data_IF_344160017438
#
_entry.id   IF_344160017438
#
_cell.length_a   1.000
_cell.length_b   1.000
_cell.length_c   1.000
_cell.angle_alpha   90.00
_cell.angle_beta   90.00
_cell.angle_gamma   90.00
#
_symmetry.space_group_name_H-M   'P 1'
#
loop_
_entity.id
_entity.type
_entity.pdbx_description
1 polymer ?
#
# COMPACT_ATOMS: atom_id res chain seq x y z
N UNK A 1 -29.88 -3.94 23.31
CA UNK A 1 -29.00 -2.79 22.55
C UNK A 1 -28.65 -3.08 21.21
N UNK A 2 -29.70 -2.56 20.46
CA UNK A 2 -28.90 -2.68 18.73
C UNK A 2 -27.18 -2.74 18.97
N UNK A 3 -26.82 -3.86 18.33
CA UNK A 3 -25.31 -4.00 18.13
C UNK A 3 -25.40 -3.25 16.18
N UNK A 4 -26.10 -2.31 16.07
CA UNK A 4 -25.73 -1.43 14.55
C UNK A 4 -23.83 -0.77 14.92
N UNK A 5 -23.09 -1.99 14.15
CA UNK A 5 -21.60 -1.32 14.77
C UNK A 5 -22.29 0.05 13.43
N UNK A 6 -22.13 1.37 14.23
CA UNK A 6 -21.97 2.89 13.96
C UNK A 6 -20.47 2.27 13.03
N UNK A 7 -20.99 2.28 11.48
CA UNK A 7 -19.99 2.73 10.00
C UNK A 7 -18.73 3.50 11.17
N UNK A 8 -17.81 3.46 11.44
CA UNK A 8 -16.71 4.41 11.91
C UNK A 8 -16.37 5.30 10.71
N UNK A 9 -16.96 6.69 10.69
CA UNK A 9 -16.08 7.53 10.15
C UNK A 9 -14.49 7.83 10.44
N UNK A 10 -13.16 6.77 9.58
CA UNK A 10 -11.79 7.05 9.72
C UNK A 10 -11.42 8.13 9.68
N UNK A 11 -12.54 9.17 9.07
CA UNK A 11 -11.27 10.67 9.03
C UNK A 11 -12.20 11.56 9.85
N UNK A 12 -13.21 11.38 10.52
CA UNK A 12 -13.42 11.92 11.59
C UNK A 12 -12.87 11.48 13.29
N UNK A 13 -12.36 9.98 12.68
CA UNK A 13 -11.48 9.53 14.01
C UNK A 13 -9.88 10.27 14.05
N UNK A 14 -8.99 10.55 12.69
CA UNK A 14 -8.11 10.84 12.39
C UNK A 14 -7.93 12.43 12.94
N UNK A 15 -9.56 12.76 12.39
CA UNK A 15 -9.68 14.52 12.33
C UNK A 15 -9.43 15.22 13.83
N UNK A 16 -9.95 14.38 15.08
CA UNK A 16 -10.21 14.46 16.17
C UNK A 16 -8.15 14.46 16.83
N UNK A 17 -7.74 14.26 16.39
CA UNK A 17 -6.23 13.92 16.58
C UNK A 17 -5.66 14.89 15.64
N UNK A 18 -5.79 14.94 14.39
CA UNK A 18 -5.01 16.07 13.54
C UNK A 18 -6.11 16.49 12.93
N UNK A 19 -6.60 17.73 13.19
CA UNK A 19 -7.55 18.88 12.40
C UNK A 19 -7.35 19.22 10.96
N UNK A 20 -5.84 19.16 10.68
CA UNK A 20 -5.87 19.19 9.23
C UNK A 20 -5.35 17.62 8.77
N UNK A 21 -6.07 17.06 8.90
CA UNK A 21 -4.95 15.54 8.43
C UNK A 21 -6.07 15.47 7.30
N UNK A 22 -5.12 15.01 6.04
CA UNK A 22 -5.36 14.98 4.47
C UNK A 22 -6.39 13.95 4.26
N UNK A 23 -7.27 14.30 4.07
CA UNK A 23 -8.23 13.16 3.56
C UNK A 23 -8.19 11.95 2.47
N UNK A 24 -7.14 12.07 1.55
CA UNK A 24 -6.47 11.80 0.49
C UNK A 24 -5.61 10.50 1.15
N UNK A 25 -4.93 11.15 2.12
CA UNK A 25 -3.69 9.93 2.76
C UNK A 25 -4.65 8.82 3.72
N UNK A 26 -6.12 9.84 4.28
CA UNK A 26 -6.32 8.81 5.24
C UNK A 26 -7.13 7.69 4.35
N UNK A 27 -7.72 7.88 3.12
CA UNK A 27 -8.06 6.90 2.19
C UNK A 27 -7.48 5.95 1.61
N UNK A 28 -6.25 6.34 1.50
CA UNK A 28 -4.93 5.49 0.71
C UNK A 28 -4.82 4.55 1.80
N UNK A 29 -4.54 4.61 3.36
CA UNK A 29 -4.41 4.08 4.63
C UNK A 29 -5.78 3.08 4.52
N UNK A 30 -6.86 3.65 4.58
CA UNK A 30 -7.91 2.90 4.44
C UNK A 30 -7.97 1.70 3.82
N UNK A 31 -7.51 1.91 2.41
CA UNK A 31 -7.28 1.26 1.30
C UNK A 31 -6.12 -0.05 2.07
N UNK A 32 -4.89 0.40 2.29
CA UNK A 32 -4.10 -0.86 2.69
C UNK A 32 -4.93 -1.46 3.70
N UNK A 33 -5.24 -0.82 4.68
CA UNK A 33 -5.88 -1.46 6.18
C UNK A 33 -7.28 -2.59 5.46
N UNK A 34 -7.74 -2.82 4.15
CA UNK A 34 -9.10 -2.96 3.88
C UNK A 34 -9.35 -4.35 4.45
N UNK A 35 -8.07 -5.52 4.54
CA UNK A 35 -8.12 -6.33 4.77
C UNK A 35 -7.83 -6.53 6.63
N UNK A 36 -7.46 -6.08 7.30
CA UNK A 36 -7.26 -5.83 8.94
C UNK A 36 -8.54 -5.06 8.63
N UNK A 37 -9.52 -4.44 8.17
CA UNK A 37 -10.30 -4.04 8.54
C UNK A 37 -11.82 -4.82 8.66
N UNK A 38 -11.47 -6.40 7.80
CA UNK A 38 -12.80 -7.23 8.09
C UNK A 38 -13.10 -7.80 9.43
N UNK A 39 -11.90 -8.11 10.33
CA UNK A 39 -12.09 -8.91 11.67
C UNK A 39 -11.85 -7.23 12.77
N UNK A 40 -12.79 -7.33 13.63
CA UNK A 40 -12.45 -6.11 14.89
C UNK A 40 -11.45 -6.37 15.43
N UNK A 41 -10.49 -7.72 16.07
CA UNK A 41 -9.60 -7.37 16.53
C UNK A 41 -8.55 -7.06 15.86
N UNK A 42 -8.42 -7.25 14.34
CA UNK A 42 -7.44 -6.74 13.34
C UNK A 42 -7.70 -5.30 12.83
N UNK A 43 -8.92 -4.47 13.40
CA UNK A 43 -8.86 -3.76 13.26
C UNK A 43 -8.39 -2.32 14.10
N UNK A 44 -8.20 -2.85 15.30
CA UNK A 44 -7.65 -2.24 16.51
C UNK A 44 -5.52 -2.78 16.75
N UNK A 45 -5.21 -1.94 17.12
CA UNK A 45 -3.82 -1.86 17.43
C UNK A 45 -3.46 -1.77 19.32
N UNK A 46 -2.97 -3.03 19.97
CA UNK A 46 -2.98 -3.26 21.27
C UNK A 46 -1.95 -2.61 21.58
N UNK A 47 -1.65 -1.32 21.76
CA UNK A 47 -0.33 -0.90 22.23
C UNK A 47 0.34 -1.17 23.50
N UNK A 48 -0.05 -1.79 24.42
CA UNK A 48 -0.05 -2.68 26.22
C UNK A 48 1.00 -3.69 25.61
N UNK A 49 0.76 -4.32 23.58
CA UNK A 49 1.03 -5.57 23.80
C UNK A 49 2.49 -5.71 23.16
N UNK A 50 2.96 -6.15 23.44
CA UNK A 50 4.69 -5.86 23.24
C UNK A 50 4.86 -6.81 21.68
N UNK A 51 4.37 -7.92 21.81
CA UNK A 51 3.65 -8.78 20.24
C UNK A 51 2.83 -8.05 18.96
N UNK A 52 2.18 -6.84 19.27
CA UNK A 52 1.56 -6.31 18.70
C UNK A 52 2.24 -4.89 18.03
N UNK A 53 3.01 -4.59 19.02
CA UNK A 53 3.85 -3.48 18.90
C UNK A 53 5.26 -3.49 18.07
N UNK A 54 5.55 -4.77 17.75
CA UNK A 54 6.83 -5.29 17.42
C UNK A 54 5.94 -5.27 15.91
N UNK A 55 4.32 -6.14 15.79
CA UNK A 55 4.15 -6.33 14.62
C UNK A 55 3.56 -4.84 13.44
N UNK A 56 3.95 -3.66 14.32
CA UNK A 56 3.43 -2.60 13.57
C UNK A 56 4.66 -2.51 13.21
N UNK A 57 5.75 -1.76 14.19
CA UNK A 57 7.26 -2.10 13.84
C UNK A 57 7.80 -2.79 12.87
N UNK A 58 7.63 -3.90 12.66
CA UNK A 58 8.32 -4.57 11.22
C UNK A 58 7.64 -4.72 10.11
N UNK A 59 6.00 -4.82 10.28
CA UNK A 59 5.37 -4.82 9.18
C UNK A 59 4.90 -3.58 8.41
N UNK A 60 4.38 -2.36 9.31
CA UNK A 60 3.98 -1.04 8.88
C UNK A 60 5.27 0.23 8.82
N UNK A 61 6.28 -0.08 9.80
CA UNK A 61 7.14 0.89 9.89
C UNK A 61 8.29 0.73 8.89
N UNK A 62 9.20 -0.69 8.69
CA UNK A 62 9.71 -1.26 7.97
C UNK A 62 9.91 -1.30 6.83
N UNK A 63 7.80 -2.63 6.13
CA UNK A 63 8.09 -3.38 5.04
C UNK A 63 7.12 -1.99 4.27
N UNK A 64 5.81 -1.31 5.09
CA UNK A 64 5.08 -0.29 4.04
C UNK A 64 5.93 1.20 4.04
N UNK A 65 6.80 1.67 5.22
CA UNK A 65 7.42 2.81 5.51
C UNK A 65 8.56 2.72 4.59
N UNK A 66 9.28 1.80 4.71
CA UNK A 66 10.58 1.50 4.06
C UNK A 66 11.74 2.54 4.98
N UNK A 67 11.38 2.22 6.62
CA UNK A 67 11.98 3.27 7.57
C UNK A 67 13.21 2.20 7.94
N UNK A 68 14.62 2.81 8.13
CA UNK A 68 15.50 1.86 8.30
C UNK A 68 16.15 2.20 9.56
N UNK A 69 15.43 3.10 10.61
CA UNK A 69 15.57 3.66 11.50
C UNK A 69 15.75 2.06 12.88
N UNK A 70 16.33 2.45 13.71
CA UNK A 70 17.01 1.66 14.90
C UNK A 70 15.55 0.91 15.98
N UNK A 71 15.30 0.01 16.30
CA UNK A 71 14.29 -0.85 16.57
C UNK A 71 13.71 0.10 17.94
N UNK A 72 14.73 0.57 18.51
CA UNK A 72 14.29 1.73 19.56
C UNK A 72 13.36 2.78 19.12
N UNK A 73 14.37 3.21 18.01
CA UNK A 73 13.10 5.10 17.53
C UNK A 73 11.54 4.81 17.37
N UNK A 74 11.97 3.26 16.50
CA UNK A 74 10.68 3.00 15.99
C UNK A 74 9.38 2.41 17.28
N UNK A 75 9.83 2.19 18.08
CA UNK A 75 9.24 1.65 19.09
C UNK A 75 8.74 2.64 19.88
N UNK A 76 10.26 3.66 20.51
CA UNK A 76 9.46 4.92 21.12
C UNK A 76 8.41 5.77 20.28
N UNK A 77 8.88 6.15 18.94
CA UNK A 77 7.74 6.41 18.07
C UNK A 77 6.24 5.45 18.34
N UNK A 78 6.27 4.50 18.40
CA UNK A 78 5.08 3.91 18.88
C UNK A 78 4.43 4.08 19.74
N UNK A 79 5.38 4.42 20.79
CA UNK A 79 5.01 4.45 21.96
C UNK A 79 4.58 5.96 22.63
N UNK A 80 5.28 6.97 22.13
CA UNK A 80 4.39 8.27 21.98
C UNK A 80 2.98 8.37 21.34
N UNK A 81 2.68 7.40 19.84
CA UNK A 81 1.67 7.47 18.98
C UNK A 81 0.58 6.99 20.17
N UNK A 82 0.66 5.79 20.94
CA UNK A 82 -0.20 4.66 21.47
C UNK A 82 -0.34 6.00 22.95
N UNK A 83 0.58 6.53 23.61
CA UNK A 83 0.30 7.48 24.61
C UNK A 83 -1.26 8.72 24.15
N UNK A 84 -0.67 9.26 22.66
CA UNK A 84 -1.26 10.39 22.33
C UNK A 84 -2.92 9.39 21.79
N UNK A 85 -2.98 8.48 22.05
CA UNK A 85 -4.48 7.50 21.58
C UNK A 85 -5.29 6.90 22.92
N UNK A 86 -4.33 7.04 24.17
CA UNK A 86 -4.78 6.92 25.37
C UNK A 86 -6.12 7.14 25.75
N UNK A 87 -6.55 8.09 25.13
CA UNK A 87 -7.93 8.15 25.98
C UNK A 87 -8.74 7.75 25.12
N UNK A 88 -8.63 6.98 24.03
CA UNK A 88 -9.78 5.77 23.42
C UNK A 88 -9.18 4.48 23.75
N UNK A 89 -10.40 4.22 24.27
CA UNK A 89 -10.25 2.38 24.79
C UNK A 89 -10.11 1.38 23.73
N UNK A 90 -10.61 1.72 22.41
CA UNK A 90 -10.44 0.97 21.07
C UNK A 90 -9.65 1.27 19.76
N UNK A 91 -8.20 1.84 20.03
CA UNK A 91 -7.29 2.43 19.42
C UNK A 91 -7.35 1.69 18.03
N UNK A 92 -8.02 2.72 16.98
CA UNK A 92 -7.82 1.67 15.67
C UNK A 92 -6.72 2.23 14.57
N UNK A 93 -6.37 0.95 13.93
CA UNK A 93 -5.39 0.90 13.05
C UNK A 93 -4.95 2.03 12.36
N UNK A 94 -6.27 2.36 11.64
CA UNK A 94 -6.55 3.58 10.35
C UNK A 94 -5.98 4.71 10.92
N UNK A 95 -5.84 4.98 12.34
CA UNK A 95 -5.63 6.12 12.93
C UNK A 95 -4.25 6.59 13.83
N UNK A 96 -3.59 5.03 14.23
CA UNK A 96 -2.44 4.64 14.34
C UNK A 96 -1.70 4.83 13.56
N UNK A 97 -2.16 4.29 12.57
CA UNK A 97 -1.09 4.38 11.13
C UNK A 97 -0.92 5.64 10.41
N UNK A 98 -2.04 6.57 10.22
CA UNK A 98 -2.14 7.80 10.17
C UNK A 98 -0.96 8.65 10.86
N UNK A 99 -1.29 8.87 12.53
CA UNK A 99 -0.03 9.39 13.33
C UNK A 99 1.37 9.10 13.05
N UNK A 100 1.68 7.86 12.98
CA UNK A 100 2.69 7.18 12.74
C UNK A 100 3.35 7.95 11.75
N UNK A 101 2.69 7.75 9.90
CA UNK A 101 2.94 8.38 9.22
C UNK A 101 3.30 9.71 9.02
N UNK A 102 2.67 10.32 9.58
CA UNK A 102 2.63 11.96 10.09
C UNK A 102 4.37 12.53 10.58
N UNK A 103 4.07 11.23 11.77
CA UNK A 103 5.59 11.64 12.50
C UNK A 103 6.92 10.69 11.94
N UNK A 104 7.22 10.83 10.79
CA UNK A 104 7.74 10.59 10.27
C UNK A 104 8.29 11.49 8.46
N UNK A 105 6.62 11.59 8.52
CA UNK A 105 6.55 12.83 7.01
C UNK A 105 6.88 11.93 5.97
N UNK A 106 5.96 10.67 6.08
CA UNK A 106 5.97 9.50 5.19
C UNK A 106 4.28 9.01 4.52
N UNK A 107 4.03 10.61 4.85
CA UNK A 107 1.96 10.55 4.31
C UNK A 107 1.90 10.46 2.71
N UNK A 108 3.31 11.49 1.73
CA UNK A 108 3.76 10.88 0.68
C UNK A 108 3.19 9.25 0.39
N UNK A 109 3.40 8.82 0.86
CA UNK A 109 3.15 7.05 0.58
C UNK A 109 1.60 6.45 0.55
N UNK A 110 0.43 7.17 1.41
CA UNK A 110 -0.80 6.98 1.02
C UNK A 110 -1.47 7.73 0.72
N UNK A 111 -0.81 8.98 0.44
CA UNK A 111 -1.40 9.81 -0.84
C UNK A 111 -1.53 9.51 -1.69
N UNK A 112 -2.58 8.71 -2.42
CA UNK A 112 -3.59 8.36 -3.46
C UNK A 112 -2.89 10.17 -4.12
N UNK A 113 -2.61 10.26 -5.29
CA UNK A 113 -2.73 11.49 -5.92
C UNK A 113 -3.98 11.98 -5.55
N UNK A 114 -4.36 12.72 -5.52
CA UNK A 114 -5.43 13.42 -5.77
C UNK A 114 -5.73 13.20 -6.75
N UNK A 115 -7.28 13.07 -7.20
CA UNK A 115 -7.43 13.22 -8.67
C UNK A 115 -7.55 14.46 -9.33
N UNK A 116 -5.89 14.59 -9.86
CA UNK A 116 -5.94 15.20 -10.87
C UNK A 116 -6.69 15.48 -11.76
N UNK A 117 -7.58 16.26 -11.87
CA UNK A 117 -8.37 16.52 -12.32
C UNK A 117 -7.92 15.85 -14.08
N UNK A 118 -8.46 14.24 -14.10
CA UNK A 118 -8.50 14.22 -15.10
C UNK A 118 -9.34 14.55 -15.76
N UNK A 119 -10.04 15.33 -16.76
CA UNK A 119 -11.30 15.32 -17.06
C UNK A 119 -11.69 14.01 -17.65
N UNK A 120 -12.85 13.38 -16.83
CA UNK A 120 -13.22 12.48 -16.98
C UNK A 120 -12.98 11.52 -18.67
N UNK A 121 -11.93 11.00 -18.61
CA UNK A 121 -11.73 10.50 -19.82
C UNK A 121 -12.76 9.43 -20.42
N UNK A 122 -13.33 10.62 -21.89
CA UNK A 122 -14.90 10.17 -22.21
C UNK A 122 -14.86 8.37 -22.55
N UNK A 123 -15.43 7.60 -21.61
CA UNK A 123 -15.40 6.27 -21.77
C UNK A 123 -15.44 6.02 -23.21
N UNK A 124 -14.16 5.66 -24.08
CA UNK A 124 -14.24 5.29 -25.64
C UNK A 124 -15.50 3.99 -25.33
N UNK A 125 -15.66 4.53 -26.85
CA UNK A 125 -17.38 3.62 -27.58
C UNK A 125 -17.02 2.17 -27.38
N UNK A 126 -16.14 1.79 -26.79
CA UNK A 126 -15.99 0.56 -26.55
C UNK A 126 -16.70 -0.58 -25.70
N UNK A 127 -17.63 0.24 -25.01
CA UNK A 127 -18.53 -0.65 -24.31
C UNK A 127 -19.95 -0.96 -24.79
N UNK A 128 -19.98 0.13 -26.15
CA UNK A 128 -20.90 -0.32 -27.00
C UNK A 128 -21.21 -1.11 -27.96
N UNK A 129 -20.13 -2.46 -28.30
CA UNK A 129 -20.00 -2.88 -29.81
C UNK A 129 -20.05 -4.24 -28.81
N UNK A 130 -19.74 -4.94 -27.92
CA UNK A 130 -19.65 -6.28 -27.19
C UNK A 130 -21.09 -7.26 -27.23
N UNK A 131 -22.40 -6.73 -27.28
CA UNK A 131 -23.59 -7.17 -26.35
C UNK A 131 -24.88 -6.61 -28.00
N UNK A 132 -24.53 -6.74 -28.77
CA UNK A 132 -25.13 -7.08 -30.08
C UNK A 132 -24.79 -8.37 -31.05
N UNK A 133 -24.66 -9.25 -30.37
CA UNK A 133 -24.11 -10.46 -31.29
C UNK A 133 -25.41 -11.51 -31.42
N UNK A 134 -25.85 -11.81 -32.79
CA UNK A 134 -26.85 -12.72 -33.04
C UNK A 134 -26.86 -14.04 -32.25
N UNK A 135 -27.89 -14.89 -32.55
CA UNK A 135 -27.74 -15.79 -31.10
C UNK A 135 -27.07 -17.20 -31.43
N UNK A 136 -26.70 -18.24 -31.14
CA UNK A 136 -25.65 -19.47 -31.52
C UNK A 136 -26.21 -20.08 -32.35
N UNK A 137 -25.87 -20.39 -33.28
CA UNK A 137 -26.14 -21.39 -34.02
C UNK A 137 -25.74 -21.76 -35.50
N UNK A 138 -24.97 -21.51 -36.14
CA UNK A 138 -24.47 -21.84 -37.50
C UNK A 138 -23.22 -21.97 -37.48
N UNK A 139 -22.05 -23.40 -37.78
CA UNK A 139 -20.98 -23.99 -38.07
C UNK A 139 -20.25 -23.46 -39.72
N UNK A 140 -19.42 -22.95 -39.69
CA UNK A 140 -18.76 -24.38 -39.79
C UNK A 140 -17.02 -23.00 -40.68
N UNK A 141 -15.79 -23.59 -40.08
CA UNK A 141 -15.03 -24.42 -40.11
C UNK A 141 -13.08 -23.96 -40.41
N UNK A 142 -12.78 -24.49 -39.48
CA UNK A 142 -11.25 -24.45 -40.37
C UNK A 142 -9.85 -24.42 -39.47
N UNK A 143 -8.61 -25.01 -39.26
CA UNK A 143 -8.09 -24.93 -37.55
C UNK A 143 -6.81 -24.61 -37.55
N UNK A 144 -6.91 -24.56 -35.74
CA UNK A 144 -6.00 -24.04 -35.02
C UNK A 144 -4.76 -24.40 -36.17
N UNK A 145 -3.34 -23.77 -36.09
CA UNK A 145 -2.78 -23.38 -35.83
C UNK A 145 -1.71 -21.95 -35.59
N UNK A 146 -1.39 -21.88 -34.08
CA UNK A 146 0.05 -20.53 -34.28
C UNK A 146 0.39 -20.55 -33.01
N UNK A 147 0.58 -21.22 -32.41
CA UNK A 147 1.44 -20.81 -30.79
C UNK A 147 3.03 -21.41 -31.60
N UNK A 148 3.48 -20.44 -31.77
CA UNK A 148 5.04 -20.40 -32.24
C UNK A 148 5.49 -19.71 -31.09
N UNK A 149 5.92 -20.13 -29.89
CA UNK A 149 6.84 -19.71 -28.59
C UNK A 149 8.18 -20.04 -29.22
N UNK A 150 9.52 -19.09 -29.76
CA UNK A 150 10.85 -19.23 -29.67
C UNK A 150 11.69 -19.29 -31.24
N UNK A 151 12.23 -18.26 -30.98
CA UNK A 151 13.75 -17.97 -31.03
C UNK A 151 14.05 -17.77 -32.74
N UNK A 152 15.11 -17.04 -32.21
CA UNK A 152 16.60 -16.50 -32.97
C UNK A 152 16.91 -15.99 -34.17
N UNK A 153 17.29 -14.51 -34.37
CA UNK A 153 18.32 -14.26 -34.91
C UNK A 153 18.62 -12.48 -35.05
N UNK A 154 19.04 -11.97 -33.86
CA UNK A 154 20.79 -11.97 -34.75
C UNK A 154 21.07 -10.61 -34.84
N UNK A 155 22.05 -9.90 -34.37
CA UNK A 155 23.37 -8.85 -34.54
C UNK A 155 22.90 -7.37 -34.14
N UNK A 156 23.34 -7.00 -33.57
CA UNK A 156 24.09 -5.73 -33.36
C UNK A 156 25.00 -5.86 -32.30
N UNK A 157 25.98 -6.29 -31.77
CA UNK A 157 27.00 -5.07 -30.74
C UNK A 157 27.05 -5.23 -29.42
N UNK A 158 28.30 -5.86 -28.45
CA UNK A 158 29.02 -6.58 -28.55
C UNK A 158 29.49 -4.58 -28.58
N UNK A 159 30.76 -4.73 -27.64
CA UNK A 159 32.11 -5.00 -26.32
C UNK A 159 32.20 -4.76 -25.47
N UNK A 160 32.47 -5.31 -24.48
CA UNK A 160 33.76 -5.67 -23.34
C UNK A 160 34.51 -4.67 -22.83
N UNK A 161 34.69 -4.25 -21.03
CA UNK A 161 35.26 -5.78 -20.53
C UNK A 161 35.48 -5.38 -19.21
N UNK A 162 35.06 -6.29 -18.34
CA UNK A 162 35.20 -6.58 -16.98
C UNK A 162 36.89 -6.85 -17.23
N UNK A 163 37.55 -6.32 -16.39
CA UNK A 163 38.68 -7.08 -14.79
C UNK A 163 40.03 -6.33 -14.30
N UNK A 164 39.07 -6.62 -13.00
CA UNK A 164 40.43 -6.59 -11.77
C UNK A 164 41.00 -5.11 -11.00
N UNK A 165 40.74 -5.70 -10.13
CA UNK A 165 41.35 -5.06 -8.78
C UNK A 165 43.19 -4.81 -8.61
N UNK A 166 43.69 -4.01 -8.10
CA UNK A 166 44.99 -3.59 -7.91
C UNK A 166 44.79 -3.52 -6.48
N UNK A 167 45.16 -4.46 -5.36
CA UNK A 167 45.48 -4.17 -4.13
C UNK A 167 46.69 -2.56 -3.47
N UNK A 168 46.50 -2.29 -2.23
CA UNK A 168 47.86 -1.21 -2.18
C UNK A 168 47.33 -1.75 -0.48
N UNK A 169 48.34 -2.60 0.16
CA UNK A 169 49.19 -2.79 1.48
C UNK A 169 50.58 -2.33 1.35
N UNK A 170 50.95 -1.83 2.65
CA UNK A 170 51.95 -1.37 2.78
C UNK A 170 53.44 -1.84 3.45
N UNK A 171 54.42 -1.33 3.04
CA UNK A 171 55.63 -1.33 4.22
C UNK A 171 56.64 -2.15 4.11
N UNK A 172 58.14 -1.79 4.19
CA UNK A 172 59.17 -2.25 4.44
C UNK A 172 59.85 -2.09 3.51
#
# INVERSE_FOLDING_TARGET
>A
MSNAARAIDWADDVKRYVPSADNGAIAGIVRHNLVALKTRDSALVSFGNPADTRGVRENFCKKTLGLSDPDAVLDSAIGAVGERMSDTTSPHRVTAYYLLADHFDKLGHFRAAPPSAEPARPLAPWAATMFDGPPRGTSVGGPSTDLMFGALAGLSGGILALVAAIASTAGG
#
